data_IF_738752952943
#
_entry.id   IF_738752952943
#
_cell.length_a   1.000
_cell.length_b   1.000
_cell.length_c   1.000
_cell.angle_alpha   90.00
_cell.angle_beta   90.00
_cell.angle_gamma   90.00
#
_symmetry.space_group_name_H-M   'P 1'
#
loop_
_entity.id
_entity.type
_entity.pdbx_description
1 polymer ?
#
# COMPACT_ATOMS: atom_id res chain seq x y z
N UNK A 1 -50.43 -8.55 15.18
CA UNK A 1 -49.03 -9.34 14.65
C UNK A 1 -48.91 -8.54 13.44
N UNK A 2 -48.14 -7.40 13.39
CA UNK A 2 -47.70 -6.48 11.83
C UNK A 2 -46.19 -6.68 11.69
N UNK A 3 -46.64 -7.63 10.36
CA UNK A 3 -45.47 -7.81 9.20
C UNK A 3 -45.10 -6.36 9.08
N UNK A 4 -43.16 -6.23 9.11
CA UNK A 4 -42.60 -5.36 8.61
C UNK A 4 -41.98 -5.72 7.64
N UNK A 5 -42.61 -5.65 6.43
CA UNK A 5 -42.38 -5.54 5.05
C UNK A 5 -40.58 -4.85 4.91
N UNK A 6 -39.74 -5.30 4.72
CA UNK A 6 -38.96 -4.15 4.84
C UNK A 6 -38.51 -4.45 2.86
N UNK A 7 -38.84 -3.03 2.54
CA UNK A 7 -38.76 -2.96 1.37
C UNK A 7 -38.04 -1.75 0.86
N UNK A 8 -36.37 -2.07 1.34
CA UNK A 8 -35.40 -1.18 1.23
C UNK A 8 -34.12 -1.95 0.49
N UNK A 9 -34.12 -1.96 -1.23
CA UNK A 9 -33.21 -3.02 -1.86
C UNK A 9 -33.42 -2.08 -3.11
N UNK A 10 -32.13 -0.94 -3.02
CA UNK A 10 -31.98 -0.53 -4.27
C UNK A 10 -32.03 -1.69 -5.55
N UNK A 11 -33.20 -1.67 -6.38
CA UNK A 11 -32.86 -2.37 -7.58
C UNK A 11 -31.45 -1.44 -8.51
N UNK A 12 -30.49 -2.07 -8.55
CA UNK A 12 -29.09 -1.24 -9.60
C UNK A 12 -30.02 -1.16 -10.75
N UNK A 13 -30.40 -0.35 -11.56
CA UNK A 13 -30.15 -0.06 -12.72
C UNK A 13 -28.99 -0.70 -13.13
N UNK A 14 -29.46 -2.07 -14.04
CA UNK A 14 -28.90 -2.75 -14.75
C UNK A 14 -28.40 -1.91 -15.81
N UNK A 15 -27.07 -0.85 -15.98
CA UNK A 15 -26.11 -0.36 -16.90
C UNK A 15 -26.32 -0.98 -17.90
N UNK A 16 -26.58 -0.91 -19.16
CA UNK A 16 -26.16 -1.54 -20.19
C UNK A 16 -24.73 -1.30 -20.49
N UNK A 17 -23.62 -1.92 -19.89
CA UNK A 17 -22.65 -2.41 -20.46
C UNK A 17 -22.57 -2.66 -21.69
N UNK A 18 -22.87 -1.99 -22.67
CA UNK A 18 -22.21 -2.08 -23.76
C UNK A 18 -20.65 -2.85 -24.02
N UNK A 19 -20.57 -4.24 -23.59
CA UNK A 19 -19.57 -5.24 -23.89
C UNK A 19 -18.94 -5.44 -25.50
N UNK A 20 -19.34 -4.66 -25.99
CA UNK A 20 -19.07 -4.70 -27.31
C UNK A 20 -17.83 -3.97 -27.91
N UNK A 21 -16.25 -5.20 -27.67
CA UNK A 21 -15.19 -5.05 -28.33
C UNK A 21 -13.93 -4.14 -27.59
N UNK A 22 -13.97 -4.33 -26.09
CA UNK A 22 -13.03 -3.79 -25.36
C UNK A 22 -11.99 -4.02 -25.25
N UNK A 23 -11.63 -5.52 -25.95
CA UNK A 23 -10.24 -6.14 -25.95
C UNK A 23 -9.59 -5.58 -27.48
N UNK A 24 -10.27 -5.33 -28.54
CA UNK A 24 -9.74 -4.99 -29.69
C UNK A 24 -9.60 -3.26 -29.54
N UNK A 25 -10.66 -3.14 -29.17
CA UNK A 25 -10.96 -1.36 -29.20
C UNK A 25 -9.80 -1.19 -28.24
N UNK A 26 -9.19 -1.44 -27.54
CA UNK A 26 -8.01 -1.71 -26.20
C UNK A 26 -7.05 -1.60 -26.56
N UNK A 27 -6.50 -3.01 -27.28
CA UNK A 27 -5.21 -3.23 -28.06
C UNK A 27 -4.84 -2.22 -28.97
N UNK A 28 -5.47 -1.28 -29.84
CA UNK A 28 -6.02 -0.31 -31.14
C UNK A 28 -5.80 0.62 -30.03
N UNK A 29 -6.44 1.11 -28.89
CA UNK A 29 -6.03 2.72 -28.37
C UNK A 29 -4.34 2.29 -27.80
N UNK A 30 -3.83 1.24 -27.33
CA UNK A 30 -2.38 1.38 -26.82
C UNK A 30 -1.15 1.21 -27.55
N UNK A 31 -1.66 0.20 -28.99
CA UNK A 31 -1.02 1.16 -29.39
C UNK A 31 -1.33 2.42 -30.44
N UNK A 32 -1.66 3.29 -30.73
CA UNK A 32 -2.22 4.41 -31.07
C UNK A 32 -1.59 5.42 -29.76
N UNK A 33 -1.81 5.14 -28.73
CA UNK A 33 -1.59 5.91 -27.65
C UNK A 33 0.41 5.56 -27.69
N UNK A 34 1.06 4.81 -27.92
CA UNK A 34 2.36 4.47 -28.09
C UNK A 34 3.02 5.36 -29.31
N UNK A 35 1.81 5.67 -30.51
CA UNK A 35 2.29 5.83 -31.61
C UNK A 35 2.46 7.22 -31.85
N UNK A 36 1.43 8.04 -30.59
CA UNK A 36 1.23 9.21 -30.93
C UNK A 36 2.52 10.06 -29.77
N UNK A 37 2.48 9.13 -28.54
CA UNK A 37 3.52 9.53 -27.88
C UNK A 37 4.89 9.80 -28.28
N UNK A 38 5.48 8.82 -29.22
CA UNK A 38 6.53 8.92 -29.96
C UNK A 38 7.09 10.25 -30.75
N UNK A 39 7.59 11.08 -30.65
CA UNK A 39 8.18 12.34 -31.43
C UNK A 39 8.37 12.08 -33.30
N UNK A 40 8.39 10.65 -33.70
CA UNK A 40 8.37 10.43 -34.91
C UNK A 40 7.48 10.29 -35.73
N UNK A 41 5.76 10.22 -35.00
CA UNK A 41 4.31 10.65 -35.72
C UNK A 41 4.34 12.04 -35.97
N UNK A 42 4.76 12.74 -35.29
CA UNK A 42 4.84 14.06 -35.70
C UNK A 42 6.02 14.65 -37.17
N UNK A 43 6.89 13.57 -36.47
CA UNK A 43 8.33 14.18 -37.97
C UNK A 43 7.53 13.39 -39.29
N UNK A 44 6.92 12.38 -39.04
CA UNK A 44 6.03 11.84 -40.33
C UNK A 44 4.93 12.93 -40.85
N UNK A 45 3.87 13.11 -40.13
CA UNK A 45 3.31 13.83 -40.31
C UNK A 45 3.82 15.13 -41.32
N UNK A 46 4.62 16.21 -40.31
CA UNK A 46 5.35 17.48 -41.14
C UNK A 46 6.32 17.71 -42.23
N UNK A 47 6.49 16.34 -42.43
CA UNK A 47 7.09 15.61 -43.72
C UNK A 47 5.62 15.58 -45.11
N UNK A 48 4.56 14.94 -44.33
CA UNK A 48 3.80 14.54 -45.46
C UNK A 48 3.07 16.01 -45.90
N UNK A 49 2.85 16.60 -45.00
CA UNK A 49 2.59 18.06 -45.13
C UNK A 49 3.53 19.10 -46.12
N UNK A 50 4.38 18.93 -45.55
CA UNK A 50 5.44 19.66 -46.85
C UNK A 50 5.78 19.18 -48.14
N UNK A 51 5.64 17.73 -48.49
CA UNK A 51 5.46 17.02 -49.96
C UNK A 51 4.14 17.43 -50.37
N UNK A 52 2.67 17.48 -49.49
CA UNK A 52 1.66 17.74 -50.00
C UNK A 52 1.56 19.21 -50.72
N UNK A 53 1.91 20.19 -50.10
CA UNK A 53 2.40 21.86 -50.46
C UNK A 53 3.14 21.68 -51.57
N UNK A 54 4.39 20.90 -51.48
CA UNK A 54 5.36 20.87 -52.93
C UNK A 54 4.88 20.37 -54.43
N UNK A 55 3.93 19.00 -53.80
CA UNK A 55 3.25 18.71 -55.08
C UNK A 55 2.33 19.69 -55.44
N UNK A 56 1.66 20.21 -54.71
CA UNK A 56 0.49 21.14 -55.33
C UNK A 56 1.17 22.63 -56.06
N UNK A 57 1.94 22.68 -55.36
CA UNK A 57 3.17 24.20 -56.20
C UNK A 57 3.63 23.69 -57.44
N UNK A 58 4.13 22.26 -57.47
CA UNK A 58 4.76 22.25 -58.32
C UNK A 58 4.31 21.37 -59.37
N UNK A 59 2.67 20.92 -59.09
CA UNK A 59 2.00 20.64 -60.17
C UNK A 59 1.06 21.83 -60.76
N UNK A 60 1.76 22.60 -61.10
CA UNK A 60 0.90 23.83 -61.42
C UNK A 60 -0.10 24.16 -62.60
N UNK A 61 0.24 23.54 -63.70
CA UNK A 61 -1.20 23.09 -65.02
C UNK A 61 -2.04 22.34 -64.22
N UNK A 62 -2.47 21.62 -63.34
CA UNK A 62 -3.62 20.65 -62.67
C UNK A 62 -4.72 21.71 -61.71
N UNK A 63 -3.57 22.49 -60.93
CA UNK A 63 -4.43 23.31 -59.83
C UNK A 63 -5.14 22.27 -59.03
N UNK A 64 -5.09 21.05 -58.54
CA UNK A 64 -5.18 20.19 -57.50
C UNK A 64 -6.08 20.41 -56.48
N UNK A 65 -5.23 21.75 -56.02
CA UNK A 65 -5.62 22.08 -54.59
C UNK A 65 -5.01 23.90 -54.17
N UNK A 66 -5.53 24.99 -54.90
CA UNK A 66 -5.63 26.24 -55.01
C UNK A 66 -5.36 26.50 -53.62
N UNK A 67 -4.32 27.65 -53.29
CA UNK A 67 -4.62 28.80 -51.96
C UNK A 67 -5.88 28.94 -51.61
N UNK A 68 -6.79 28.92 -50.52
CA UNK A 68 -5.70 28.40 -49.16
C UNK A 68 -5.90 26.71 -48.84
N UNK A 69 -5.18 25.53 -49.61
CA UNK A 69 -5.49 24.42 -49.57
C UNK A 69 -6.70 23.44 -48.91
N UNK A 70 -7.76 23.76 -49.57
CA UNK A 70 -9.07 23.36 -48.98
C UNK A 70 -9.09 22.10 -48.67
N UNK A 71 -8.64 20.95 -49.54
CA UNK A 71 -8.63 19.44 -49.56
C UNK A 71 -7.87 19.16 -48.12
N UNK A 72 -6.83 19.89 -48.11
CA UNK A 72 -5.79 19.77 -46.72
C UNK A 72 -6.51 20.14 -45.67
N UNK A 73 -7.05 21.18 -45.49
CA UNK A 73 -8.28 21.66 -44.46
C UNK A 73 -9.15 20.54 -43.65
N UNK A 74 -9.86 19.94 -45.18
CA UNK A 74 -11.00 19.30 -44.94
C UNK A 74 -10.49 18.24 -44.05
N UNK A 75 -9.04 17.49 -44.57
CA UNK A 75 -8.79 16.32 -44.21
C UNK A 75 -8.28 16.68 -42.46
N UNK A 76 -7.61 17.60 -42.34
CA UNK A 76 -7.43 17.75 -40.80
C UNK A 76 -8.70 17.94 -39.99
N UNK A 77 -9.58 18.42 -40.49
CA UNK A 77 -11.11 18.81 -40.02
C UNK A 77 -11.57 17.13 -39.58
N UNK A 78 -11.83 16.46 -40.76
CA UNK A 78 -12.21 14.96 -40.31
C UNK A 78 -10.83 14.12 -39.43
N UNK A 79 -9.87 14.46 -39.37
CA UNK A 79 -8.89 13.87 -38.62
C UNK A 79 -9.13 14.42 -36.87
N UNK A 80 -9.06 15.42 -37.21
CA UNK A 80 -9.50 15.98 -35.64
C UNK A 80 -10.86 15.55 -35.45
N UNK A 81 -11.72 15.56 -36.11
CA UNK A 81 -13.68 14.84 -35.31
C UNK A 81 -13.36 13.72 -35.07
N UNK A 82 -12.38 12.73 -35.35
CA UNK A 82 -12.30 11.23 -35.60
C UNK A 82 -11.42 10.92 -34.72
N UNK A 83 -10.19 11.96 -34.02
CA UNK A 83 -9.70 11.48 -32.84
C UNK A 83 -9.90 11.99 -31.50
N UNK A 84 -10.93 12.45 -31.75
CA UNK A 84 -11.76 13.02 -30.13
C UNK A 84 -12.41 11.60 -29.71
N UNK A 85 -13.46 10.94 -30.15
CA UNK A 85 -14.03 10.00 -29.80
C UNK A 85 -13.00 8.62 -29.87
N UNK A 86 -11.90 8.53 -30.29
CA UNK A 86 -10.66 7.43 -30.24
C UNK A 86 -10.42 7.89 -28.39
N UNK A 87 -9.78 8.75 -28.43
CA UNK A 87 -8.98 9.63 -27.01
C UNK A 87 -10.05 9.56 -25.85
N UNK A 88 -11.54 9.61 -26.36
CA UNK A 88 -12.33 9.20 -25.29
C UNK A 88 -12.24 7.56 -24.82
N UNK A 89 -12.28 6.79 -25.77
CA UNK A 89 -12.17 5.83 -25.99
C UNK A 89 -10.98 4.82 -25.17
N UNK A 90 -9.54 5.46 -25.23
CA UNK A 90 -8.36 5.51 -24.96
C UNK A 90 -8.51 5.85 -23.08
N UNK A 91 -8.89 7.03 -22.96
CA UNK A 91 -8.76 7.53 -21.57
C UNK A 91 -9.89 6.52 -20.72
N UNK A 92 -11.26 6.19 -21.06
CA UNK A 92 -12.41 5.39 -20.53
C UNK A 92 -11.37 4.26 -19.87
N UNK A 93 -10.81 3.57 -20.73
CA UNK A 93 -9.77 2.23 -20.52
C UNK A 93 -9.07 2.19 -19.53
N UNK A 94 -7.92 4.08 -19.53
CA UNK A 94 -7.49 4.32 -18.87
C UNK A 94 -7.45 4.31 -17.43
N UNK A 95 -8.77 5.13 -17.38
CA UNK A 95 -9.20 5.28 -16.35
C UNK A 95 -10.06 4.36 -15.52
N UNK A 96 -10.19 3.34 -15.65
CA UNK A 96 -10.62 2.23 -15.79
C UNK A 96 -9.64 0.91 -15.02
N UNK A 97 -8.75 0.96 -15.41
CA UNK A 97 -7.22 0.60 -15.13
C UNK A 97 -6.88 0.86 -13.84
N UNK A 98 -6.31 2.61 -13.85
CA UNK A 98 -6.30 3.57 -12.99
C UNK A 98 -7.00 3.05 -11.51
N UNK A 99 -8.44 2.94 -11.74
CA UNK A 99 -9.34 2.90 -10.73
C UNK A 99 -8.92 1.71 -9.76
N UNK A 100 -8.90 0.24 -10.92
CA UNK A 100 -8.48 -0.82 -10.42
C UNK A 100 -7.31 -1.17 -9.21
N UNK A 101 -6.42 -0.10 -9.89
CA UNK A 101 -5.16 0.45 -9.41
C UNK A 101 -5.05 0.68 -7.78
N UNK A 102 -6.07 1.97 -8.24
CA UNK A 102 -6.38 2.69 -6.86
C UNK A 102 -6.96 1.89 -5.74
N UNK A 103 -7.62 0.77 -6.34
CA UNK A 103 -8.78 0.16 -5.26
C UNK A 103 -7.90 -1.12 -4.28
N UNK A 104 -6.76 -1.78 -5.71
CA UNK A 104 -6.24 -2.64 -5.14
C UNK A 104 -5.18 -1.50 -3.52
N UNK A 105 -4.89 -0.45 -4.20
CA UNK A 105 -2.95 0.02 -3.10
C UNK A 105 -4.48 0.41 -1.84
N UNK A 106 -5.81 0.54 -1.75
CA UNK A 106 -6.30 1.07 -0.85
C UNK A 106 -6.73 -0.24 0.46
N UNK A 107 -7.00 -1.56 -0.57
CA UNK A 107 -6.81 -2.68 -0.11
C UNK A 107 -5.48 -3.16 1.08
N UNK A 108 -4.45 -2.93 -0.01
CA UNK A 108 -3.17 -3.03 0.57
C UNK A 108 -3.05 -2.75 1.35
N UNK A 109 -3.14 -1.28 1.71
CA UNK A 109 -3.10 -0.05 2.60
C UNK A 109 -4.27 -0.36 3.83
N UNK A 110 -4.71 -0.93 3.80
CA UNK A 110 -5.77 -1.12 4.95
C UNK A 110 -5.79 -2.61 5.50
N UNK A 111 -5.02 -3.63 4.76
CA UNK A 111 -4.65 -4.66 5.23
C UNK A 111 -2.87 -4.68 6.01
N UNK A 112 -2.24 -3.25 5.41
CA UNK A 112 -0.78 -3.47 6.10
C UNK A 112 -1.49 -2.74 7.58
N UNK A 113 -2.23 -1.82 7.58
CA UNK A 113 -2.38 -1.18 8.93
C UNK A 113 -3.28 -1.86 9.78
N UNK A 114 -3.93 -3.04 9.17
CA UNK A 114 -4.16 -3.76 10.53
C UNK A 114 -3.51 -4.63 11.16
N UNK A 115 -2.48 -5.58 10.30
CA UNK A 115 -1.27 -6.28 9.94
C UNK A 115 -0.45 -5.33 11.31
N UNK A 116 -0.33 -4.18 11.21
CA UNK A 116 0.29 -3.29 12.35
C UNK A 116 0.18 -3.19 13.40
N UNK A 117 -1.66 -2.83 13.61
CA UNK A 117 -2.31 -2.80 14.41
C UNK A 117 -2.46 -4.06 15.36
N UNK A 118 -1.84 -5.24 15.05
CA UNK A 118 -2.43 -6.15 15.08
C UNK A 118 -0.90 -6.85 16.23
N UNK A 119 -0.05 -6.45 15.16
CA UNK A 119 1.53 -6.64 15.76
C UNK A 119 2.00 -5.60 17.10
N UNK A 120 1.35 -4.45 17.41
CA UNK A 120 1.18 -3.97 17.92
C UNK A 120 0.80 -4.38 19.49
N UNK A 121 -0.58 -4.57 19.65
CA UNK A 121 -1.24 -4.96 20.40
C UNK A 121 -0.41 -6.66 21.15
N UNK A 122 0.07 -7.41 19.97
CA UNK A 122 0.75 -8.93 20.48
C UNK A 122 2.08 -8.44 21.09
N UNK A 123 2.69 -7.51 20.76
CA UNK A 123 3.94 -6.37 21.25
C UNK A 123 3.68 -6.16 22.90
N UNK A 124 2.21 -5.60 22.54
CA UNK A 124 2.18 -4.67 24.00
C UNK A 124 2.14 -6.10 25.11
N UNK A 125 1.05 -6.63 24.87
CA UNK A 125 0.74 -8.00 25.03
C UNK A 125 1.82 -8.71 25.97
N UNK A 126 2.96 -9.07 25.17
CA UNK A 126 4.24 -9.61 25.74
C UNK A 126 4.72 -9.05 26.31
N UNK A 127 4.88 -7.89 26.08
CA UNK A 127 5.76 -6.67 26.93
C UNK A 127 5.19 -6.48 28.50
N UNK A 128 4.29 -6.67 28.85
CA UNK A 128 3.71 -6.37 30.16
C UNK A 128 3.46 -8.07 30.39
N UNK A 129 3.48 -9.16 29.73
CA UNK A 129 3.80 -10.65 30.03
C UNK A 129 5.31 -10.69 30.67
N UNK A 130 5.84 -10.07 30.08
CA UNK A 130 7.51 -9.93 30.11
C UNK A 130 7.65 -9.18 31.71
N UNK A 131 7.04 -7.90 31.56
CA UNK A 131 7.57 -7.66 32.70
C UNK A 131 6.67 -7.75 34.26
N UNK A 132 5.73 -8.29 33.87
CA UNK A 132 5.29 -9.33 35.13
C UNK A 132 5.74 -10.09 35.38
N UNK A 133 6.62 -11.04 34.96
CA UNK A 133 7.11 -12.00 35.18
C UNK A 133 8.93 -11.77 35.78
N UNK A 134 9.44 -10.51 34.97
CA UNK A 134 10.63 -10.35 35.83
C UNK A 134 10.23 -9.41 37.00
N UNK A 135 9.09 -9.17 37.11
CA UNK A 135 9.13 -8.37 38.57
C UNK A 135 8.64 -9.34 39.74
N UNK A 136 8.06 -10.27 39.79
CA UNK A 136 7.62 -11.58 40.35
C UNK A 136 9.33 -12.21 40.71
N UNK A 137 9.86 -12.47 39.65
CA UNK A 137 11.32 -12.96 40.09
C UNK A 137 12.37 -11.99 40.87
N UNK A 138 12.01 -11.11 40.75
CA UNK A 138 12.71 -9.66 41.46
C UNK A 138 12.22 -9.91 42.84
N UNK A 139 11.07 -10.08 42.80
CA UNK A 139 10.35 -10.00 44.33
C UNK A 139 10.62 -11.31 45.02
N UNK A 140 10.77 -12.60 44.27
CA UNK A 140 11.05 -13.61 44.83
C UNK A 140 12.88 -14.02 45.48
N UNK A 141 13.89 -13.51 44.40
CA UNK A 141 15.16 -13.35 44.88
C UNK A 141 15.28 -12.32 45.80
N UNK A 142 14.33 -10.81 45.92
CA UNK A 142 14.23 -10.36 47.51
C UNK A 142 14.29 -11.14 49.13
N UNK A 143 13.18 -11.88 48.38
CA UNK A 143 12.26 -12.40 49.42
C UNK A 143 13.11 -13.91 50.21
N UNK A 144 13.84 -14.48 49.29
CA UNK A 144 15.06 -15.45 49.65
C UNK A 144 16.50 -15.18 50.51
N UNK A 145 16.86 -13.80 49.40
CA UNK A 145 17.76 -12.70 50.78
C UNK A 145 17.52 -12.85 51.69
N UNK A 146 16.55 -12.01 51.86
CA UNK A 146 16.08 -11.28 53.24
C UNK A 146 15.81 -12.60 54.57
N UNK A 147 15.36 -13.85 53.64
CA UNK A 147 15.30 -15.26 54.18
C UNK A 147 16.55 -15.52 54.62
N UNK A 148 17.53 -15.63 54.21
CA UNK A 148 19.39 -16.03 53.93
C UNK A 148 19.76 -15.25 55.33
N UNK A 149 19.82 -14.15 55.05
CA UNK A 149 19.88 -12.62 56.41
C UNK A 149 19.14 -12.93 57.85
N UNK A 150 18.18 -13.37 57.76
CA UNK A 150 17.16 -14.17 58.94
C UNK A 150 17.93 -15.27 59.49
N UNK A 151 17.99 -16.00 58.99
CA UNK A 151 18.90 -17.62 59.15
C UNK A 151 20.10 -17.20 59.72
N UNK A 152 20.73 -16.18 59.08
CA UNK A 152 22.30 -15.85 59.16
C UNK A 152 22.37 -15.36 60.98
N UNK A 153 21.60 -14.34 61.20
CA UNK A 153 21.12 -13.41 62.25
C UNK A 153 21.00 -14.74 63.58
N UNK A 154 19.85 -15.27 63.06
CA UNK A 154 19.81 -16.47 63.65
C UNK A 154 20.53 -17.33 64.39
N UNK A 155 21.03 -18.13 63.50
CA UNK A 155 22.61 -18.80 63.55
C UNK A 155 23.91 -18.45 64.40
N UNK A 156 24.08 -16.87 64.42
CA UNK A 156 24.84 -16.11 65.03
C UNK A 156 24.29 -15.71 66.23
N UNK A 157 23.21 -15.52 66.38
CA UNK A 157 22.88 -15.69 68.16
C UNK A 157 22.68 -16.68 68.79
N UNK A 158 22.77 -17.88 68.10
CA UNK A 158 22.97 -19.11 68.75
C UNK A 158 23.96 -19.34 69.10
N UNK A 159 25.07 -19.14 68.16
CA UNK A 159 26.37 -19.14 68.04
C UNK A 159 26.99 -17.86 69.72
N UNK A 160 26.13 -16.93 69.88
CA UNK A 160 26.63 -16.58 70.96
C UNK A 160 26.04 -16.69 71.85
N UNK A 161 25.24 -17.44 72.27
CA UNK A 161 24.64 -18.28 73.22
C UNK A 161 25.28 -19.59 73.68
N UNK A 162 25.51 -19.99 72.75
CA UNK A 162 26.42 -21.35 72.70
C UNK A 162 27.68 -20.86 73.12
N UNK A 163 28.57 -19.09 73.31
CA UNK A 163 29.82 -18.94 73.83
C UNK A 163 29.62 -18.60 74.94
N UNK A 164 28.35 -17.68 75.50
CA UNK A 164 28.16 -17.84 76.83
C UNK A 164 27.92 -18.69 77.86
N UNK A 165 27.26 -20.10 77.03
CA UNK A 165 27.19 -21.36 77.64
C UNK A 165 28.14 -22.18 77.81
N UNK A 166 29.18 -21.86 77.44
CA UNK A 166 30.48 -22.33 77.27
C UNK A 166 31.64 -22.30 78.62
N UNK A 167 31.07 -22.67 79.53
CA UNK A 167 31.60 -23.04 81.19
C UNK A 167 33.43 -22.56 80.84
N UNK A 168 34.36 -21.30 81.69
CA UNK A 168 35.37 -21.16 81.71
C UNK A 168 36.19 -22.14 82.18
N UNK A 169 35.66 -23.60 82.28
CA UNK A 169 36.05 -25.02 82.98
C UNK A 169 36.90 -25.66 82.14
N UNK A 170 38.18 -25.15 81.35
CA UNK A 170 39.10 -26.19 80.87
C UNK A 170 39.95 -25.74 80.24
N UNK A 171 40.98 -24.74 80.65
CA UNK A 171 41.87 -24.59 80.92
C UNK A 171 43.15 -24.63 82.04
N UNK A 172 43.45 -25.48 82.64
CA UNK A 172 44.76 -25.49 83.19
C UNK A 172 44.74 -25.92 84.93
N UNK A 173 44.73 -26.82 85.37
CA UNK A 173 45.69 -27.36 86.07
C UNK A 173 46.05 -28.78 86.58
N UNK A 174 46.76 -29.66 87.13
CA UNK A 174 48.10 -29.48 86.75
C UNK A 174 48.79 -30.73 86.44
N UNK A 175 50.10 -30.32 86.27
CA UNK A 175 51.38 -31.54 86.54
C UNK A 175 52.51 -30.92 86.98
#
# INVERSE_FOLDING_TARGET
>A
MKERSRLDTPRLSRSFQLNLGDDMVGQGAERVARFLGTGRYLAIQTVFVIIWILLNVLWFTFHFDPYPFILLNLAFSTQAAYAAPLILLAQNRQESRDRVSLDEDRMRAAQTKADTEFLARELASVRLAVGEAASRDYMRRELDEVHEKLDALTALLQSIERRQHRPEGSSDAPD
#
